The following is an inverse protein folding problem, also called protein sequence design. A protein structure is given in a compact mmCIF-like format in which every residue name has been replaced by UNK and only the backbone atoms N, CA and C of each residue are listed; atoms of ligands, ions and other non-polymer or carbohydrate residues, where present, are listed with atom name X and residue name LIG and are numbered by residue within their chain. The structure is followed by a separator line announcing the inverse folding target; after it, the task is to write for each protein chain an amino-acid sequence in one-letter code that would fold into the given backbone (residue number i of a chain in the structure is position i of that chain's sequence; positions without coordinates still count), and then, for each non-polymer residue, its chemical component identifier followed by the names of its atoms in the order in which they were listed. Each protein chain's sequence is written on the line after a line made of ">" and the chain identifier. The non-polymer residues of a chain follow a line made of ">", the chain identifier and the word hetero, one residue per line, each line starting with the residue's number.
data_IF_826582445230
#
_entry.id   IF_826582445230
#
_cell.length_a   1.000
_cell.length_b   1.000
_cell.length_c   1.000
_cell.angle_alpha   90.00
_cell.angle_beta   90.00
_cell.angle_gamma   90.00
#
_symmetry.space_group_name_H-M   'P 1'
#
loop_
_entity.id
_entity.type
_entity.pdbx_description
1 polymer ?
#
# COMPACT_ATOMS: atom_id res chain seq x y z
N UNK A 1 15.10 -36.26 -13.25
CA UNK A 1 15.08 -35.39 -13.20
C UNK A 1 14.70 -33.80 -13.87
N UNK A 2 13.10 -33.44 -13.81
CA UNK A 2 12.93 -32.46 -14.81
C UNK A 2 13.19 -31.25 -14.13
N UNK A 3 14.00 -30.70 -15.19
CA UNK A 3 14.21 -29.13 -14.78
C UNK A 3 12.81 -28.26 -14.23
N UNK A 4 12.61 -27.63 -13.57
CA UNK A 4 11.39 -26.86 -13.69
C UNK A 4 11.52 -25.48 -13.69
N UNK A 5 11.35 -25.37 -14.94
CA UNK A 5 11.15 -24.39 -15.80
C UNK A 5 10.99 -22.68 -14.72
N UNK A 6 11.84 -22.29 -14.59
CA UNK A 6 11.65 -21.21 -13.72
C UNK A 6 10.86 -20.17 -14.11
N UNK A 7 9.80 -19.71 -13.76
CA UNK A 7 9.06 -18.34 -14.45
C UNK A 7 9.86 -17.35 -14.78
N UNK A 8 9.37 -16.48 -16.37
CA UNK A 8 10.66 -15.13 -16.31
C UNK A 8 10.49 -14.09 -15.22
N UNK A 9 11.80 -13.81 -14.59
CA UNK A 9 11.63 -12.57 -13.51
C UNK A 9 11.63 -11.37 -14.45
N UNK A 10 11.29 -10.11 -13.66
CA UNK A 10 10.22 -10.64 -12.91
C UNK A 10 9.09 -11.53 -13.03
N UNK A 11 8.90 -12.03 -11.80
CA UNK A 11 7.32 -13.13 -11.71
C UNK A 11 5.91 -11.86 -11.47
N UNK A 12 4.83 -12.46 -12.31
CA UNK A 12 3.68 -11.55 -11.59
C UNK A 12 3.25 -11.82 -10.48
N UNK A 13 2.74 -10.35 -9.79
CA UNK A 13 2.45 -10.38 -8.16
C UNK A 13 1.17 -9.23 -8.71
N UNK A 14 0.06 -9.50 -7.98
CA UNK A 14 -0.65 -8.98 -7.78
C UNK A 14 -1.21 -8.08 -6.70
N UNK A 15 -1.06 -6.54 -6.45
CA UNK A 15 -0.63 -5.70 -5.46
C UNK A 15 -1.81 -4.72 -4.65
N UNK A 16 -2.12 -5.22 -3.85
CA UNK A 16 -3.39 -4.76 -2.86
C UNK A 16 -2.52 -3.58 -1.89
N UNK A 17 -2.91 -2.67 -1.71
CA UNK A 17 -2.74 -1.78 -0.93
C UNK A 17 -4.07 -1.03 -0.53
N UNK A 18 -3.76 -0.74 0.88
CA UNK A 18 -5.11 0.57 1.81
C UNK A 18 -4.33 1.74 1.35
N UNK A 19 -5.13 2.50 0.75
CA UNK A 19 -4.79 3.95 0.62
C UNK A 19 -3.49 4.50 1.33
N UNK A 20 -2.73 4.99 0.69
CA UNK A 20 -1.55 5.73 1.20
C UNK A 20 -0.88 4.83 2.22
N UNK A 21 -0.44 4.07 1.93
CA UNK A 21 0.56 2.48 2.31
C UNK A 21 2.03 2.47 1.75
N UNK A 22 2.14 3.77 0.49
CA UNK A 22 3.42 4.25 -0.18
C UNK A 22 3.28 3.43 -1.59
N UNK A 23 2.26 2.50 -1.42
CA UNK A 23 2.28 1.78 -3.01
C UNK A 23 3.16 2.59 -4.16
N UNK A 24 2.89 3.84 -4.36
CA UNK A 24 3.13 4.13 -5.63
C UNK A 24 4.76 4.74 -5.72
N UNK A 25 5.28 4.86 -4.14
CA UNK A 25 6.66 4.78 -4.05
C UNK A 25 7.15 3.61 -4.60
N UNK A 26 6.62 2.56 -4.10
CA UNK A 26 7.21 1.12 -4.17
C UNK A 26 7.34 0.53 -5.75
N UNK A 27 6.17 1.04 -6.45
CA UNK A 27 6.09 0.75 -7.88
C UNK A 27 7.07 1.52 -8.59
N UNK A 28 7.37 2.86 -8.06
CA UNK A 28 8.45 3.73 -9.11
C UNK A 28 9.82 3.09 -8.64
N UNK A 29 10.29 2.58 -7.53
CA UNK A 29 11.78 2.04 -7.13
C UNK A 29 11.21 0.66 -8.21
N UNK A 30 10.67 -0.41 -8.05
CA UNK A 30 10.35 -1.22 -8.53
C UNK A 30 10.50 -1.42 -10.10
N UNK A 31 10.24 0.22 -10.81
CA UNK A 31 10.16 0.04 -12.34
C UNK A 31 11.58 -0.16 -12.60
N UNK A 32 11.97 1.31 -12.03
CA UNK A 32 13.95 1.98 -11.74
C UNK A 32 14.43 0.44 -11.60
N UNK A 33 14.37 -0.21 -10.72
CA UNK A 33 15.29 -1.79 -10.13
C UNK A 33 15.13 -2.55 -11.61
N UNK A 34 13.96 -2.75 -12.10
CA UNK A 34 14.29 -4.17 -13.18
C UNK A 34 14.54 -3.23 -14.12
N UNK A 35 13.55 -2.44 -14.42
CA UNK A 35 13.85 -1.30 -15.81
C UNK A 35 12.80 -2.04 -16.84
N UNK A 36 12.97 -2.02 -17.97
CA UNK A 36 12.12 -2.41 -19.04
C UNK A 36 11.14 -3.57 -18.77
N UNK A 37 11.76 -4.96 -17.96
CA UNK A 37 10.94 -6.04 -17.52
C UNK A 37 9.90 -6.36 -16.80
N UNK A 38 9.95 -5.03 -16.09
CA UNK A 38 8.77 -4.75 -15.60
C UNK A 38 7.71 -4.06 -15.14
N UNK A 39 6.71 -4.22 -16.24
CA UNK A 39 5.14 -3.50 -16.53
C UNK A 39 4.20 -3.78 -14.72
N UNK A 40 3.64 -2.48 -15.15
CA UNK A 40 2.81 -2.51 -14.09
C UNK A 40 1.37 -1.71 -14.91
N UNK A 41 0.10 -2.69 -14.56
CA UNK A 41 -0.99 -2.11 -14.90
C UNK A 41 -1.56 -1.26 -13.47
N UNK A 42 -1.61 0.03 -13.79
CA UNK A 42 -2.29 1.20 -13.00
C UNK A 42 -4.43 1.13 -13.15
N UNK A 43 -4.82 0.05 -12.25
CA UNK A 43 -5.99 -0.78 -12.51
C UNK A 43 -7.23 0.46 -13.09
N UNK A 44 -6.69 1.77 -12.15
CA UNK A 44 -7.50 2.99 -12.11
C UNK A 44 -7.66 3.82 -13.22
N UNK A 45 -6.49 3.91 -13.67
CA UNK A 45 -5.68 4.94 -14.57
C UNK A 45 -6.07 4.22 -16.12
N UNK A 46 -5.45 3.14 -16.31
CA UNK A 46 -5.24 2.22 -17.74
C UNK A 46 -6.44 1.57 -17.90
N UNK A 47 -7.47 2.52 -18.44
CA UNK A 47 -8.59 2.32 -19.00
C UNK A 47 -9.09 2.72 -20.75
N UNK A 48 -7.79 2.26 -21.12
CA UNK A 48 -7.65 2.64 -22.79
C UNK A 48 -7.11 1.47 -23.45
N UNK A 49 -8.26 1.01 -24.57
CA UNK A 49 -7.99 0.10 -25.79
C UNK A 49 -8.34 -1.27 -25.02
N UNK A 50 -7.16 -1.66 -24.76
CA UNK A 50 -6.49 -3.27 -24.59
C UNK A 50 -6.58 -3.44 -23.04
N UNK A 51 -7.16 -2.60 -22.53
CA UNK A 51 -7.03 -2.96 -20.92
C UNK A 51 -8.15 -4.07 -20.75
N UNK A 52 -7.63 -4.89 -20.03
CA UNK A 52 -8.86 -6.39 -19.15
C UNK A 52 -10.04 -6.21 -18.44
N UNK A 53 -9.37 -4.84 -17.73
CA UNK A 53 -10.41 -3.88 -16.78
C UNK A 53 -10.69 -5.72 -15.18
N UNK A 54 -9.49 -6.59 -14.99
CA UNK A 54 -9.36 -7.07 -14.56
C UNK A 54 -8.39 -7.39 -13.13
N UNK A 55 -8.69 -7.95 -12.15
CA UNK A 55 -7.93 -7.49 -10.76
C UNK A 55 -8.08 -9.33 -10.43
N UNK A 56 -6.63 -10.22 -10.41
CA UNK A 56 -5.69 -10.41 -11.52
C UNK A 56 -5.65 -9.62 -12.57
N UNK A 57 -4.60 -9.16 -13.38
CA UNK A 57 -4.36 -8.23 -14.50
C UNK A 57 -3.93 -9.70 -15.31
N UNK A 58 -4.67 -9.97 -16.52
CA UNK A 58 -4.21 -11.06 -17.39
C UNK A 58 -3.63 -11.07 -19.07
N UNK A 59 -2.81 -9.66 -18.58
CA UNK A 59 -2.01 -9.54 -19.90
C UNK A 59 -0.13 -10.13 -19.41
N UNK A 60 -0.28 -11.34 -20.09
CA UNK A 60 0.99 -12.02 -19.55
C UNK A 60 2.46 -10.71 -19.08
N UNK A 61 2.21 -9.99 -20.08
CA UNK A 61 3.59 -8.59 -20.54
C UNK A 61 3.46 -8.26 -18.68
N UNK A 62 2.54 -8.14 -17.70
CA UNK A 62 2.51 -7.00 -16.80
C UNK A 62 3.06 -7.93 -15.56
N UNK A 63 3.96 -7.28 -14.98
CA UNK A 63 4.49 -7.93 -13.70
C UNK A 63 3.55 -7.73 -12.33
N UNK A 64 3.15 -6.22 -12.28
CA UNK A 64 2.43 -5.56 -10.97
C UNK A 64 1.29 -5.51 -11.47
N UNK A 65 -0.25 -5.63 -10.64
CA UNK A 65 -1.29 -5.11 -10.84
C UNK A 65 -1.43 -4.48 -9.43
N UNK A 66 -1.91 -3.19 -9.66
CA UNK A 66 -2.15 -1.72 -8.33
C UNK A 66 -3.85 -1.76 -8.06
N UNK A 67 -3.79 -1.82 -7.08
CA UNK A 67 -5.02 -2.00 -6.80
C UNK A 67 -5.67 -1.61 -5.33
N UNK A 68 -6.89 -1.05 -5.09
CA UNK A 68 -6.95 -0.55 -3.41
C UNK A 68 -8.38 -0.89 -2.79
N UNK A 69 -8.68 -2.34 -3.55
CA UNK A 69 -9.90 -2.80 -3.40
C UNK A 69 -11.34 -2.11 -2.52
N UNK A 70 -11.65 -0.88 -3.23
CA UNK A 70 -12.38 0.49 -2.87
C UNK A 70 -13.71 -0.39 -2.75
N UNK A 71 -14.20 -1.51 -3.41
CA UNK A 71 -15.44 -1.81 -3.90
C UNK A 71 -16.28 -2.58 -2.08
N UNK A 72 -14.76 -2.68 -0.92
CA UNK A 72 -15.40 -3.18 0.10
C UNK A 72 -15.37 -1.75 1.15
N UNK A 73 -15.60 -0.84 0.19
CA UNK A 73 -16.68 0.55 0.73
C UNK A 73 -18.09 -0.31 0.78
N UNK A 74 -18.53 -0.70 0.32
CA UNK A 74 -19.83 -1.44 0.04
C UNK A 74 -20.10 -2.59 1.06
N UNK A 75 -20.51 -2.40 2.11
CA UNK A 75 -21.16 -3.94 3.18
C UNK A 75 -21.44 -4.65 2.45
N UNK A 76 -22.13 -4.84 1.16
CA UNK A 76 -22.79 -5.62 0.37
C UNK A 76 -21.51 -6.81 -0.71
N UNK A 77 -21.24 -5.72 -0.74
CA UNK A 77 -19.90 -6.06 -1.91
C UNK A 77 -18.47 -7.03 -1.03
N UNK A 78 -17.89 -8.15 -1.55
CA UNK A 78 -17.07 -8.71 -1.09
C UNK A 78 -15.70 -8.08 -1.39
N UNK A 79 -15.56 -7.22 -2.08
CA UNK A 79 -14.64 -6.56 -3.22
C UNK A 79 -14.10 -7.60 -4.13
N UNK A 80 -12.25 -7.34 -4.46
CA UNK A 80 -12.16 -8.17 -5.91
C UNK A 80 -11.68 -9.30 -4.74
N UNK A 81 -11.87 -11.02 -6.10
CA UNK A 81 -11.80 -12.22 -5.88
C UNK A 81 -10.16 -12.27 -5.70
N UNK A 82 -10.09 -13.44 -4.35
CA UNK A 82 -8.37 -13.81 -4.40
C UNK A 82 -8.11 -15.13 -5.12
N UNK A 83 -7.37 -15.24 -5.67
CA UNK A 83 -6.58 -16.24 -6.54
C UNK A 83 -5.70 -16.86 -6.50
N UNK A 84 -5.59 -18.42 -5.95
CA UNK A 84 -5.12 -18.78 -5.24
C UNK A 84 -3.70 -19.00 -6.33
N UNK A 85 -3.61 -19.42 -7.34
CA UNK A 85 -1.91 -19.07 -7.61
C UNK A 85 -1.30 -17.96 -8.51
N UNK A 86 -1.59 -17.38 -7.75
CA UNK A 86 -1.62 -15.72 -7.38
C UNK A 86 -0.86 -14.88 -6.28
N UNK A 87 0.48 -14.82 -6.40
CA UNK A 87 1.38 -14.11 -5.25
C UNK A 87 0.97 -12.84 -4.93
N UNK A 88 0.25 -12.46 -3.69
CA UNK A 88 -0.09 -11.36 -3.31
C UNK A 88 0.97 -10.34 -2.66
N UNK A 89 1.29 -8.93 -3.07
CA UNK A 89 1.94 -8.08 -2.18
C UNK A 89 0.57 -6.50 -1.29
N UNK A 90 0.68 -7.43 -0.38
CA UNK A 90 -0.37 -6.26 0.51
C UNK A 90 0.22 -5.18 1.09
N UNK A 91 0.41 -4.55 1.22
CA UNK A 91 0.53 -2.65 1.53
C UNK A 91 -0.54 -2.28 2.76
N UNK A 92 -0.11 -2.19 4.29
CA UNK A 92 -0.85 -1.48 4.94
C UNK A 92 0.12 -0.75 5.47
N UNK A 93 -0.47 0.68 6.06
CA UNK A 93 -0.23 1.47 6.65
C UNK A 93 -1.24 1.46 7.96
N UNK A 94 -0.67 2.10 9.10
CA UNK A 94 -1.53 2.40 10.55
C UNK A 94 -2.53 3.16 10.01
N UNK A 95 -4.06 3.03 10.83
CA UNK A 95 -4.91 3.82 10.24
C UNK A 95 -5.11 5.06 10.36
N UNK A 96 -4.49 5.64 11.30
CA UNK A 96 -4.68 7.05 11.57
C UNK A 96 -3.63 7.74 10.86
N UNK A 97 -2.31 7.20 10.99
CA UNK A 97 -1.53 8.17 9.58
C UNK A 97 -2.12 7.82 8.92
N UNK A 98 -2.88 6.86 8.15
CA UNK A 98 -3.27 6.47 6.74
C UNK A 98 -4.40 7.83 6.55
N UNK A 99 -4.99 7.88 7.50
CA UNK A 99 -6.42 8.81 7.59
C UNK A 99 -6.08 10.10 7.90
N UNK A 100 -5.32 11.13 8.64
CA UNK A 100 -4.54 12.11 8.12
C UNK A 100 -4.26 12.39 6.57
N UNK A 101 -3.59 11.07 5.93
CA UNK A 101 -2.58 11.05 4.53
C UNK A 101 -3.83 11.38 3.39
N UNK A 102 -5.13 10.20 3.65
CA UNK A 102 -6.19 10.33 2.94
C UNK A 102 -7.22 11.26 2.76
N UNK A 103 -6.80 12.08 4.49
CA UNK A 103 -7.81 13.17 4.74
C UNK A 103 -7.81 14.62 3.79
N UNK A 104 -6.21 14.65 3.50
CA UNK A 104 -5.66 15.61 2.56
C UNK A 104 -6.42 15.61 0.88
N UNK A 105 -6.64 14.41 1.15
CA UNK A 105 -7.50 13.96 -0.54
C UNK A 105 -9.08 14.39 -0.51
N UNK A 106 -9.56 14.41 0.47
CA UNK A 106 -10.59 14.54 0.84
C UNK A 106 -11.38 15.53 1.01
N UNK A 107 -10.28 16.75 1.72
CA UNK A 107 -10.51 17.83 1.71
C UNK A 107 -10.45 18.70 0.09
N UNK A 108 -9.89 17.52 -0.96
CA UNK A 108 -10.27 18.44 -2.60
C UNK A 108 -12.13 19.06 -3.18
N UNK A 109 -13.12 18.43 -2.04
CA UNK A 109 -14.56 17.81 -2.18
C UNK A 109 -14.91 18.78 -1.10
N UNK A 110 -14.29 18.94 0.51
CA UNK A 110 -14.95 18.88 1.36
C UNK A 110 -14.34 20.29 2.18
N UNK A 111 -15.22 20.74 2.92
CA UNK A 111 -14.10 21.88 3.95
C UNK A 111 -13.17 21.17 4.74
N UNK A 112 -12.14 22.26 4.80
CA UNK A 112 -11.44 21.41 6.27
C UNK A 112 -11.93 21.97 7.78
N UNK A 113 -12.89 21.56 8.43
CA UNK A 113 -13.37 21.30 9.85
C UNK A 113 -13.18 20.00 10.57
N UNK A 114 -13.27 20.58 11.64
CA UNK A 114 -13.02 19.19 12.73
C UNK A 114 -14.48 17.97 12.33
N UNK A 115 -15.50 18.99 12.22
CA UNK A 115 -16.75 17.87 11.74
C UNK A 115 -16.78 17.16 10.02
N UNK A 116 -15.88 17.83 9.55
CA UNK A 116 -15.59 16.83 8.06
C UNK A 116 -14.11 15.45 8.30
N UNK A 117 -13.52 16.26 9.74
CA UNK A 117 -12.28 15.53 9.79
C UNK A 117 -12.88 14.09 10.66
N UNK A 118 -13.89 14.06 11.28
CA UNK A 118 -14.86 13.24 12.41
C UNK A 118 -15.35 12.14 11.39
N UNK A 119 -16.54 13.17 10.17
CA UNK A 119 -16.95 12.12 9.23
C UNK A 119 -16.18 11.25 8.33
N UNK A 120 -14.81 11.64 8.03
CA UNK A 120 -13.27 11.17 7.28
C UNK A 120 -13.75 10.02 7.95
N UNK A 121 -13.25 9.99 9.14
CA UNK A 121 -12.56 8.63 10.28
C UNK A 121 -14.13 7.84 10.13
N UNK A 122 -15.20 8.42 10.65
CA UNK A 122 -16.35 7.40 10.41
C UNK A 122 -16.68 6.45 8.94
N UNK A 123 -16.73 7.11 7.53
CA UNK A 123 -16.62 6.41 6.88
C UNK A 123 -15.42 5.37 6.22
N UNK A 124 -13.73 5.86 6.68
CA UNK A 124 -12.74 5.24 5.96
C UNK A 124 -13.00 3.86 7.17
N UNK A 125 -12.93 4.38 8.24
CA UNK A 125 -13.11 2.96 9.29
C UNK A 125 -13.52 1.83 9.12
N UNK A 126 -14.66 1.46 8.68
CA UNK A 126 -15.39 0.26 7.91
C UNK A 126 -14.56 -0.53 7.17
N UNK A 127 -13.97 0.73 5.90
CA UNK A 127 -13.04 0.16 4.94
C UNK A 127 -11.92 -0.56 5.56
N UNK A 128 -11.27 0.35 6.24
CA UNK A 128 -10.18 -0.17 6.44
C UNK A 128 -10.27 -2.16 7.56
N UNK A 129 -11.04 -1.88 8.18
CA UNK A 129 -11.63 -2.78 8.86
C UNK A 129 -11.43 -4.47 7.96
N UNK A 130 -12.61 -4.05 7.47
CA UNK A 130 -12.44 -4.95 6.20
C UNK A 130 -11.31 -5.13 5.42
N UNK A 131 -10.53 -4.55 4.70
CA UNK A 131 -9.50 -4.71 4.04
C UNK A 131 -8.57 -5.55 4.89
N UNK A 132 -8.25 -5.06 6.68
CA UNK A 132 -7.64 -5.65 6.80
C UNK A 132 -7.52 -7.06 7.53
N UNK A 133 -9.00 -7.75 7.67
CA UNK A 133 -9.42 -8.38 7.60
C UNK A 133 -9.48 -9.29 6.51
N UNK A 134 -9.79 -8.64 5.21
CA UNK A 134 -9.61 -9.58 4.36
C UNK A 134 -8.59 -9.79 3.51
N UNK A 135 -7.13 -8.97 3.81
CA UNK A 135 -5.97 -9.21 3.22
C UNK A 135 -4.94 -9.35 3.90
N UNK A 136 -5.03 -8.87 5.31
CA UNK A 136 -3.96 -9.41 6.18
C UNK A 136 -4.16 -10.46 6.91
N UNK A 137 -5.45 -10.35 7.64
CA UNK A 137 -6.06 -11.51 8.56
C UNK A 137 -6.17 -13.22 8.12
N UNK A 138 -7.13 -12.62 7.22
CA UNK A 138 -7.52 -13.78 6.43
C UNK A 138 -6.71 -15.51 6.05
N UNK A 139 -6.88 -16.52 7.19
CA UNK A 139 -6.36 -17.80 7.21
C UNK A 139 -6.76 -18.39 5.68
N UNK A 140 -6.16 -17.86 4.47
CA UNK A 140 -6.36 -18.52 3.16
C UNK A 140 -4.66 -19.16 2.78
N UNK A 141 -4.92 -20.08 1.89
CA UNK A 141 -3.41 -20.63 1.30
C UNK A 141 -3.01 -20.00 0.51
N UNK A 142 -3.00 -18.55 0.60
CA UNK A 142 -2.51 -17.99 -0.78
C UNK A 142 -1.03 -17.47 -0.76
N UNK A 143 -0.31 -17.06 -1.63
CA UNK A 143 0.86 -16.51 -1.03
C UNK A 143 1.29 -14.99 -1.08
N UNK A 144 1.78 -14.45 0.20
CA UNK A 144 1.56 -13.22 0.64
C UNK A 144 2.77 -12.44 0.93
N UNK A 145 3.02 -11.64 0.49
CA UNK A 145 4.09 -10.62 1.09
C UNK A 145 3.25 -9.54 1.83
N UNK A 146 3.24 -9.35 3.17
CA UNK A 146 2.39 -7.95 4.05
C UNK A 146 3.10 -7.25 4.44
N UNK A 147 3.52 -6.13 4.25
CA UNK A 147 4.45 -4.80 4.11
C UNK A 147 3.11 -3.52 5.15
N UNK A 148 4.34 -3.06 6.44
CA UNK A 148 3.85 -2.41 6.80
C UNK A 148 4.49 -0.99 6.28
N UNK A 149 3.88 0.09 6.32
CA UNK A 149 4.44 1.19 5.87
C UNK A 149 5.47 1.82 6.84
N UNK A 150 5.24 1.63 7.98
CA UNK A 150 6.18 1.84 9.02
C UNK A 150 7.08 1.34 8.97
N UNK A 151 7.12 0.04 8.60
CA UNK A 151 8.38 -1.19 8.46
C UNK A 151 9.54 -0.44 7.20
N UNK A 152 8.19 -0.11 6.16
CA UNK A 152 9.12 0.38 4.92
C UNK A 152 10.20 1.52 5.03
N UNK A 153 9.40 2.49 5.55
CA UNK A 153 9.54 3.93 6.22
C UNK A 153 10.99 3.61 7.51
N UNK A 154 10.84 2.84 8.07
CA UNK A 154 12.07 2.67 9.07
C UNK A 154 13.60 2.01 8.57
N UNK A 155 12.94 0.73 7.67
CA UNK A 155 14.32 0.35 6.86
C UNK A 155 13.71 -0.27 5.66
N UNK A 156 14.11 0.83 4.58
CA UNK A 156 13.75 0.68 3.60
C UNK A 156 14.53 -0.29 2.84
N UNK A 157 15.85 -0.67 3.00
CA UNK A 157 16.53 -1.41 2.36
C UNK A 157 16.28 -2.89 2.48
N UNK A 158 16.35 -3.34 3.61
CA UNK A 158 15.36 -4.60 4.04
C UNK A 158 14.20 -5.02 3.30
N UNK A 159 12.78 -3.71 3.98
CA UNK A 159 11.74 -4.23 3.11
C UNK A 159 11.73 -3.91 1.53
N UNK A 160 11.95 -3.13 0.92
CA UNK A 160 12.68 -2.92 -0.44
C UNK A 160 13.40 -4.28 -1.03
N UNK A 161 14.46 -4.66 -0.41
CA UNK A 161 15.30 -6.20 -0.60
C UNK A 161 13.92 -7.60 -0.83
N UNK A 162 13.19 -7.24 0.64
CA UNK A 162 11.98 -8.41 0.35
C UNK A 162 11.10 -8.17 -0.56
N UNK A 163 10.55 -7.25 -1.06
CA UNK A 163 9.69 -6.13 -1.94
C UNK A 163 10.37 -7.30 -3.44
N UNK A 164 12.05 -6.85 -3.68
CA UNK A 164 12.35 -6.98 -5.20
C UNK A 164 12.41 -8.98 -5.37
N UNK A 165 13.04 -10.00 -3.69
CA UNK A 165 13.00 -10.73 -3.93
C UNK A 165 11.57 -11.52 -3.92
N UNK A 166 10.65 -11.18 -3.79
CA UNK A 166 9.05 -11.29 -3.86
C UNK A 166 8.57 -11.58 -5.36
N UNK A 167 9.11 -10.37 -6.31
CA UNK A 167 9.40 -10.57 -7.77
C UNK A 167 10.10 -11.17 -8.13
N UNK A 168 11.37 -11.78 -7.71
CA UNK A 168 12.27 -12.43 -8.09
C UNK A 168 13.18 -13.78 -7.12
N UNK A 169 11.92 -14.42 -7.54
CA UNK A 169 12.69 -15.66 -5.95
C UNK A 169 13.86 -16.63 -6.07
N UNK A 170 14.44 -16.53 -5.72
CA UNK A 170 15.88 -17.40 -5.38
C UNK A 170 16.70 -16.89 -6.51
N UNK A 171 16.85 -15.36 -6.81
CA UNK A 171 17.91 -14.92 -7.58
C UNK A 171 18.42 -13.96 -6.46
N UNK A 172 20.28 -14.14 -6.90
CA UNK A 172 20.75 -12.65 -5.95
C UNK A 172 20.04 -11.00 -6.41
N UNK A 173 19.80 -10.36 -5.50
CA UNK A 173 19.57 -8.99 -5.56
C UNK A 173 20.66 -8.12 -5.83
N UNK A 174 20.84 -7.16 -6.86
CA UNK A 174 21.51 -6.27 -6.73
C UNK A 174 21.80 -5.05 -5.49
N UNK A 175 21.88 -5.09 -4.21
CA UNK A 175 21.84 -4.37 -3.71
C UNK A 175 22.66 -2.90 -3.44
N UNK A 176 23.43 -2.73 -3.98
CA UNK A 176 24.05 -1.80 -4.52
C UNK A 176 23.06 -0.78 -5.24
N UNK A 177 22.51 -1.06 -6.60
CA UNK A 177 21.75 -0.97 -6.96
C UNK A 177 20.27 -0.25 -6.46
N UNK A 178 19.77 -1.32 -6.11
CA UNK A 178 18.35 -0.84 -5.19
C UNK A 178 18.95 0.21 -3.77
N UNK A 179 19.83 0.25 -3.28
CA UNK A 179 20.33 1.02 -2.52
C UNK A 179 20.24 2.33 -3.04
N UNK A 180 21.63 2.51 -4.24
CA UNK A 180 21.28 4.13 -5.10
C UNK A 180 19.25 4.56 -5.37
N UNK A 181 19.01 3.66 -5.78
CA UNK A 181 17.39 4.10 -5.78
C UNK A 181 16.70 4.45 -4.84
N UNK A 182 16.93 3.74 -3.94
CA UNK A 182 16.08 4.15 -2.19
C UNK A 182 16.48 5.48 -2.28
N UNK A 183 18.26 5.54 -1.98
CA UNK A 183 18.19 7.10 -1.33
C UNK A 183 18.06 8.09 -2.48
N UNK A 184 17.52 8.01 -3.78
CA UNK A 184 17.61 9.07 -4.99
C UNK A 184 15.55 9.10 -5.12
N UNK A 185 15.18 8.07 -4.87
CA UNK A 185 13.92 8.38 -5.16
C UNK A 185 13.07 9.53 -4.43
N UNK A 186 12.22 10.33 -5.48
CA UNK A 186 11.65 11.59 -5.12
C UNK A 186 10.71 10.91 -4.36
N UNK A 187 10.15 12.25 -3.58
CA UNK A 187 8.94 11.33 -2.54
C UNK A 187 8.12 12.62 -2.87
N UNK A 188 7.04 12.24 -3.08
CA UNK A 188 5.61 13.16 -3.05
C UNK A 188 5.64 13.61 -1.68
N UNK A 189 5.30 15.01 -1.55
CA UNK A 189 4.34 15.82 -0.52
C UNK A 189 3.21 16.43 -1.34
N UNK A 190 1.72 16.12 -0.77
CA UNK A 190 0.56 16.31 -1.44
C UNK A 190 0.28 16.91 -0.05
N UNK A 191 -0.40 18.18 -0.63
CA UNK A 191 -1.18 19.21 0.53
C UNK A 191 -2.44 18.81 -0.22
N UNK A 192 -3.59 19.39 -0.06
CA UNK A 192 -5.00 19.90 -0.38
C UNK A 192 -5.30 20.70 -1.84
N UNK A 193 -4.14 21.21 -2.27
CA UNK A 193 -4.21 21.87 -3.12
C UNK A 193 -3.30 21.86 -4.23
N UNK A 194 -2.18 20.86 -3.95
CA UNK A 194 -0.99 20.78 -5.24
C UNK A 194 -0.61 19.53 -4.49
N UNK A 195 0.17 18.61 -5.62
CA UNK A 195 1.53 17.54 -5.36
C UNK A 195 2.27 17.75 -5.84
N UNK A 196 3.43 18.25 -4.71
CA UNK A 196 4.69 18.55 -5.14
C UNK A 196 5.71 17.33 -5.36
N UNK A 197 6.67 16.80 -6.18
CA UNK A 197 8.02 15.94 -5.77
C UNK A 197 9.01 17.03 -5.49
N UNK A 198 9.70 16.43 -4.54
CA UNK A 198 10.63 15.67 -3.81
C UNK A 198 11.72 15.58 -3.72
N UNK A 199 12.53 15.94 -4.89
CA UNK A 199 14.36 15.02 -5.27
C UNK A 199 15.12 14.80 -4.25
N UNK A 200 15.09 13.59 -4.35
CA UNK A 200 16.76 13.44 -3.60
C UNK A 200 16.39 13.39 -1.87
N UNK A 201 15.24 12.81 -1.20
CA UNK A 201 15.08 12.63 -0.13
C UNK A 201 14.93 11.32 -0.03
N UNK A 202 14.98 10.19 -0.44
CA UNK A 202 14.89 9.14 -0.05
C UNK A 202 13.77 8.55 0.70
N UNK A 203 13.76 7.43 1.07
CA UNK A 203 12.66 6.75 1.57
C UNK A 203 12.61 7.21 2.71
N UNK A 204 11.33 8.29 3.14
CA UNK A 204 11.32 7.99 4.82
C UNK A 204 9.66 8.86 5.19
N UNK A 205 9.67 8.26 6.28
CA UNK A 205 8.34 8.82 6.96
C UNK A 205 8.61 10.79 7.24
N UNK A 206 7.66 11.43 6.92
CA UNK A 206 7.89 12.70 6.86
C UNK A 206 6.59 13.47 7.42
N UNK A 207 5.76 12.70 7.82
CA UNK A 207 4.39 13.54 8.82
C UNK A 207 4.43 12.67 10.00
N UNK A 208 4.56 13.98 10.74
CA UNK A 208 4.12 13.23 12.58
C UNK A 208 2.38 13.58 12.40
N UNK A 209 2.13 12.93 13.33
CA UNK A 209 0.35 12.70 13.28
C UNK A 209 -0.04 14.33 13.98
N UNK A 210 1.15 14.66 15.10
CA UNK A 210 1.03 15.70 16.15
C UNK A 210 1.33 17.22 15.01
N UNK A 211 1.65 17.02 13.74
CA UNK A 211 1.41 18.40 12.79
C UNK A 211 -0.18 18.24 12.11
N UNK A 212 -0.82 17.09 12.30
CA UNK A 212 -2.29 17.33 12.00
C UNK A 212 -2.90 18.65 12.49
N UNK A 213 -3.62 19.60 11.92
CA UNK A 213 -4.22 20.31 12.27
C UNK A 213 -5.63 20.32 13.38
N UNK A 214 -6.28 19.61 12.97
CA UNK A 214 -6.64 19.05 13.72
C UNK A 214 -6.36 17.84 15.29
N UNK A 215 -5.56 17.66 15.20
CA UNK A 215 -4.64 17.21 16.10
C UNK A 215 -5.03 17.78 17.79
N UNK A 216 -5.58 16.79 18.33
CA UNK A 216 -5.74 16.86 19.87
C UNK A 216 -5.13 15.89 20.73
N UNK A 217 -4.13 16.06 21.59
CA UNK A 217 -3.62 14.79 22.10
C UNK A 217 -5.04 13.87 22.69
N UNK A 218 -5.83 14.69 23.25
CA UNK A 218 -7.16 13.56 23.97
C UNK A 218 -8.34 12.82 23.15
N UNK A 219 -8.17 13.57 21.88
CA UNK A 219 -9.37 13.34 20.46
C UNK A 219 -8.05 12.01 20.35
N UNK A 220 -7.16 11.98 20.18
CA UNK A 220 -6.26 10.92 19.14
C UNK A 220 -5.93 10.18 20.28
N UNK A 221 -5.61 9.98 21.79
CA UNK A 221 -5.56 8.87 22.42
C UNK A 221 -6.95 8.49 22.71
N UNK A 222 -8.25 8.62 22.71
CA UNK A 222 -9.32 8.31 22.80
C UNK A 222 -10.06 7.86 21.57
N UNK A 223 -9.58 8.01 20.40
CA UNK A 223 -9.64 7.28 19.07
C UNK A 223 -8.71 6.03 19.38
N UNK A 224 -7.60 6.32 19.39
CA UNK A 224 -6.56 5.51 19.33
C UNK A 224 -6.92 4.03 20.02
N UNK A 225 -7.28 4.22 21.85
CA UNK A 225 -7.55 3.41 22.65
C UNK A 225 -9.15 2.26 22.03
N UNK A 226 -10.14 3.10 21.16
CA UNK A 226 -11.15 2.92 20.59
C UNK A 226 -10.73 1.88 19.51
N UNK A 227 -10.00 2.40 18.74
CA UNK A 227 -8.98 1.41 17.66
C UNK A 227 -8.35 0.26 17.73
N UNK A 228 -7.70 0.30 18.74
CA UNK A 228 -6.80 -0.69 19.64
C UNK A 228 -7.66 -1.68 20.05
N UNK A 229 -9.10 -1.27 20.63
CA UNK A 229 -9.78 -2.33 21.13
C UNK A 229 -10.80 -3.08 19.94
N UNK A 230 -11.20 -2.38 18.84
CA UNK A 230 -11.58 -3.07 17.82
C UNK A 230 -10.66 -3.75 17.05
N UNK A 231 -9.25 -3.85 16.52
CA UNK A 231 -8.76 -4.01 15.78
C UNK A 231 -8.13 -5.38 16.94
N UNK A 232 -7.57 -5.36 18.05
CA UNK A 232 -7.64 -6.50 18.81
C UNK A 232 -8.44 -7.61 18.99
N UNK A 233 -10.00 -7.05 18.60
CA UNK A 233 -10.90 -7.91 18.97
C UNK A 233 -11.19 -8.46 17.34
N UNK A 234 -10.66 -8.36 16.23
CA UNK A 234 -10.27 -8.60 15.06
C UNK A 234 -8.77 -9.42 15.32
N UNK A 235 -8.03 -9.61 15.68
CA UNK A 235 -6.64 -10.35 15.90
C UNK A 235 -6.15 -9.41 15.17
N UNK A 236 -6.03 -8.39 15.18
CA UNK A 236 -4.37 -7.13 14.45
C UNK A 236 -3.98 -6.67 15.46
N UNK A 237 -3.19 -7.25 16.53
CA UNK A 237 -2.69 -6.74 17.74
C UNK A 237 -1.52 -5.92 17.22
N UNK A 238 -0.88 -5.93 16.01
CA UNK A 238 0.22 -5.51 15.64
C UNK A 238 0.01 -3.95 15.51
N UNK A 239 0.39 -3.17 17.03
CA UNK A 239 0.09 -1.68 16.76
C UNK A 239 1.09 -1.36 16.28
N UNK A 240 0.60 0.22 15.91
CA UNK A 240 1.22 1.72 16.28
C UNK A 240 2.66 1.77 17.23
N UNK A 241 3.74 0.67 17.33
CA UNK A 241 5.31 1.48 17.67
C UNK A 241 5.27 2.33 16.99
N UNK A 242 5.80 3.68 17.43
CA UNK A 242 5.94 4.59 16.66
C UNK A 242 7.95 3.95 18.07
#
# INVERSE_FOLDING_TARGET
>A
MRAECTPPAPRYVASVSYPRSGHSMTVRIMRRYFGHDFRVCEFYHDHHGDCCDCFPCINSSINLTKNHDFELTDPNHPGIPKVKSVPYLVMVRNYLEASVSGYHLFLRRNPDTRKSWKRYVEISLPHYQRFIQKWVLSNDSIEKLVIRYEDLTADPYRVLGEIASFFQPGEQLDTARLGQLIDSVESEDSDAKRTKLVKGRGVQATRKIEDFRHFTPRFFRNLEKELTDEFSALGYDRRYAA
#
